data_IF_888211761719
#
_entry.id   IF_888211761719
#
_cell.length_a   1.000
_cell.length_b   1.000
_cell.length_c   1.000
_cell.angle_alpha   90.00
_cell.angle_beta   90.00
_cell.angle_gamma   90.00
#
_symmetry.space_group_name_H-M   'P 1'
#
loop_
_entity.id
_entity.type
_entity.pdbx_description
1 polymer ?
#
# COMPACT_ATOMS: atom_id res chain seq x y z
N UNK A 1 9.95 -17.03 -12.41
CA UNK A 1 8.71 -17.60 -12.01
C UNK A 1 8.59 -16.94 -10.27
N UNK A 2 9.07 -17.60 -9.24
CA UNK A 2 8.93 -16.70 -8.21
C UNK A 2 9.78 -15.72 -7.35
N UNK A 3 10.71 -15.16 -8.53
CA UNK A 3 11.27 -13.94 -8.47
C UNK A 3 10.33 -12.89 -8.69
N UNK A 4 9.38 -12.85 -9.60
CA UNK A 4 8.04 -12.31 -9.92
C UNK A 4 7.33 -12.01 -8.94
N UNK A 5 7.06 -13.32 -8.32
CA UNK A 5 5.83 -12.72 -7.30
C UNK A 5 6.43 -12.58 -6.15
N UNK A 6 8.05 -12.64 -5.90
CA UNK A 6 8.64 -11.77 -4.79
C UNK A 6 8.65 -10.10 -4.98
N UNK A 7 8.72 -9.60 -6.36
CA UNK A 7 8.51 -8.57 -6.55
C UNK A 7 7.00 -7.54 -6.45
N UNK A 8 6.21 -8.62 -7.05
CA UNK A 8 4.68 -8.59 -7.06
C UNK A 8 4.79 -8.04 -5.09
N UNK A 9 4.94 -8.78 -4.31
CA UNK A 9 4.85 -8.79 -2.90
C UNK A 9 5.86 -7.51 -2.52
N UNK A 10 6.97 -7.10 -2.68
CA UNK A 10 7.31 -6.34 -2.41
C UNK A 10 6.69 -4.92 -2.79
N UNK A 11 6.44 -4.82 -4.37
CA UNK A 11 5.22 -4.14 -4.33
C UNK A 11 4.28 -3.79 -3.60
N UNK A 12 3.44 -4.74 -3.31
CA UNK A 12 2.00 -4.75 -2.11
C UNK A 12 2.30 -4.20 -0.70
N UNK A 13 3.57 -4.73 -0.36
CA UNK A 13 4.40 -4.26 1.11
C UNK A 13 4.11 -2.80 1.03
N UNK A 14 4.74 -1.73 -0.03
CA UNK A 14 5.22 -0.08 -0.14
C UNK A 14 3.63 0.26 -0.62
N UNK A 15 2.96 -0.35 -1.20
CA UNK A 15 1.53 0.04 -1.26
C UNK A 15 0.54 0.08 0.27
N UNK A 16 0.86 -1.25 0.60
CA UNK A 16 0.43 -0.64 2.02
C UNK A 16 0.90 0.43 3.17
N UNK A 17 2.27 0.14 3.07
CA UNK A 17 3.08 1.00 3.84
C UNK A 17 2.48 2.66 3.74
N UNK A 18 2.64 2.90 2.73
CA UNK A 18 1.80 4.14 2.04
C UNK A 18 0.47 4.48 2.34
N UNK A 19 -0.55 3.51 2.16
CA UNK A 19 -1.64 3.69 2.32
C UNK A 19 -1.85 3.66 4.10
N UNK A 20 -0.97 3.03 4.87
CA UNK A 20 -0.94 3.58 6.31
C UNK A 20 -0.70 4.70 6.84
N UNK A 21 0.75 5.08 6.14
CA UNK A 21 1.10 6.42 6.52
C UNK A 21 0.15 7.06 5.96
N UNK A 22 -0.61 7.84 5.05
CA UNK A 22 -1.54 8.16 4.72
C UNK A 22 -2.81 8.56 5.36
N UNK A 23 -2.74 7.57 6.37
CA UNK A 23 -4.18 7.15 7.38
C UNK A 23 -3.37 8.12 8.24
N UNK A 24 -2.42 8.14 8.91
CA UNK A 24 -2.17 8.35 10.07
C UNK A 24 -1.51 9.85 10.21
N UNK A 25 -1.62 10.15 8.90
CA UNK A 25 -0.70 11.84 8.65
C UNK A 25 -1.54 12.62 7.77
N UNK A 26 -3.15 12.29 7.51
CA UNK A 26 -4.06 12.65 6.19
C UNK A 26 -4.26 14.04 6.60
N UNK A 27 -4.53 15.00 5.59
CA UNK A 27 -3.66 15.00 4.41
C UNK A 27 -2.16 15.09 4.30
N UNK A 28 -1.66 14.61 3.01
CA UNK A 28 -0.20 14.43 3.02
C UNK A 28 -0.05 14.29 1.82
N UNK A 29 0.81 15.74 1.63
CA UNK A 29 1.88 15.76 0.05
C UNK A 29 2.95 14.71 0.13
N UNK A 30 2.96 14.24 -1.42
CA UNK A 30 4.13 13.66 -1.75
C UNK A 30 5.40 13.35 -1.47
N UNK A 31 6.21 14.61 -1.76
CA UNK A 31 7.48 15.39 -0.65
C UNK A 31 7.31 14.80 0.66
N UNK A 32 6.63 15.10 1.30
CA UNK A 32 6.51 14.61 2.99
C UNK A 32 6.67 13.34 2.48
N UNK A 33 5.17 12.79 2.36
CA UNK A 33 5.32 10.81 2.57
C UNK A 33 6.31 10.19 2.03
N UNK A 34 7.51 11.08 1.15
CA UNK A 34 8.37 10.37 0.74
C UNK A 34 9.67 10.42 1.55
N UNK A 35 9.53 11.45 2.44
CA UNK A 35 10.54 11.83 3.45
C UNK A 35 10.34 11.23 4.48
N UNK A 36 9.04 10.84 5.42
CA UNK A 36 8.76 9.87 5.98
C UNK A 36 8.84 8.94 5.95
N UNK A 37 8.66 7.81 5.13
CA UNK A 37 8.98 6.15 4.57
C UNK A 37 10.58 6.25 4.34
N UNK A 38 11.46 7.12 4.04
CA UNK A 38 12.62 7.08 3.23
C UNK A 38 12.60 6.30 2.04
N UNK A 39 11.62 6.79 1.19
CA UNK A 39 11.70 6.21 -0.17
C UNK A 39 11.66 7.63 -0.70
N UNK A 40 12.10 6.91 -2.68
CA UNK A 40 12.42 8.06 -3.74
C UNK A 40 10.79 8.53 -4.30
N UNK A 41 10.67 9.89 -4.10
CA UNK A 41 9.52 10.39 -4.91
C UNK A 41 8.90 9.40 -5.60
N UNK A 42 9.63 9.21 -6.64
CA UNK A 42 8.96 8.92 -7.93
C UNK A 42 8.51 7.15 -7.90
N UNK A 43 8.79 6.81 -6.26
CA UNK A 43 8.03 5.51 -6.21
C UNK A 43 7.29 5.36 -5.24
N UNK A 44 6.87 6.60 -4.88
CA UNK A 44 5.73 7.26 -3.48
C UNK A 44 4.52 7.34 -4.93
N UNK A 45 4.81 8.41 -5.74
CA UNK A 45 3.70 8.50 -6.67
C UNK A 45 3.17 7.07 -7.53
N UNK A 46 4.21 6.90 -7.89
CA UNK A 46 3.65 5.47 -8.83
C UNK A 46 2.49 4.60 -7.61
N UNK A 47 2.90 4.64 -6.21
CA UNK A 47 2.03 3.48 -5.51
C UNK A 47 0.75 4.54 -4.76
N UNK A 48 1.10 5.92 -4.45
CA UNK A 48 -0.45 6.45 -4.96
C UNK A 48 -1.11 6.40 -6.23
N UNK A 49 -0.67 6.76 -7.12
CA UNK A 49 -1.73 6.67 -8.45
C UNK A 49 -2.31 5.09 -8.54
N UNK A 50 -1.34 4.18 -8.10
CA UNK A 50 -2.39 2.45 -7.87
C UNK A 50 -3.53 2.82 -6.77
N UNK A 51 -3.15 3.19 -5.53
CA UNK A 51 -4.12 3.32 -4.34
C UNK A 51 -5.73 4.38 -5.33
N UNK A 52 -5.07 5.35 -5.45
CA UNK A 52 -5.68 6.57 -6.33
C UNK A 52 -6.76 5.26 -7.64
N UNK A 53 -6.47 5.09 -8.55
CA UNK A 53 -6.86 3.97 -9.20
C UNK A 53 -8.00 3.08 -8.79
N UNK A 54 -7.62 2.46 -7.79
CA UNK A 54 -8.44 1.35 -7.39
C UNK A 54 -9.34 2.32 -6.05
N UNK A 55 -9.48 3.58 -5.64
CA UNK A 55 -10.40 4.17 -4.81
C UNK A 55 -10.06 4.24 -3.52
N UNK A 56 -8.60 3.48 -3.19
CA UNK A 56 -7.94 3.43 -1.67
C UNK A 56 -7.61 5.00 -1.31
N UNK A 57 -7.08 5.86 -2.03
CA UNK A 57 -6.74 7.29 -1.79
C UNK A 57 -7.73 8.15 -2.87
N UNK A 58 -7.86 9.21 -2.02
CA UNK A 58 -8.20 10.26 -3.02
C UNK A 58 -6.84 11.53 -3.35
N UNK A 59 -6.89 12.50 -4.21
CA UNK A 59 -5.86 13.56 -3.81
C UNK A 59 -6.84 14.62 -3.88
N UNK A 60 -6.43 14.81 -3.04
CA UNK A 60 -6.66 16.66 -2.66
C UNK A 60 -5.65 17.77 -3.04
N UNK A 61 -6.22 18.97 -2.33
CA UNK A 61 -5.02 20.59 -3.04
C UNK A 61 -4.22 20.53 -1.44
N UNK A 62 -4.78 19.65 -0.49
CA UNK A 62 -3.57 19.97 0.44
C UNK A 62 -2.67 18.35 1.01
N UNK A 63 -3.07 17.36 0.17
CA UNK A 63 -2.20 16.20 -0.22
C UNK A 63 -3.25 14.96 -0.36
N UNK A 64 -2.58 13.79 -0.07
CA UNK A 64 -3.70 12.35 -0.37
C UNK A 64 -4.28 12.42 1.09
N UNK A 65 -5.44 11.69 0.72
CA UNK A 65 -6.14 11.33 1.72
C UNK A 65 -6.75 10.26 1.78
N UNK A 66 -6.83 9.26 2.47
CA UNK A 66 -7.62 7.69 2.84
C UNK A 66 -8.92 8.32 2.39
N UNK A 67 -9.78 6.47 1.89
CA UNK A 67 -11.41 6.47 1.36
C UNK A 67 -11.42 5.55 2.37
N UNK A 68 -12.98 5.77 2.77
CA UNK A 68 -13.22 4.01 3.63
C UNK A 68 -12.94 3.20 3.15
N UNK A 69 -12.58 2.77 1.54
CA UNK A 69 -12.37 1.57 1.29
C UNK A 69 -10.38 1.44 1.74
N UNK A 70 -9.88 2.07 2.08
CA UNK A 70 -8.75 2.04 2.75
C UNK A 70 -8.64 1.64 3.55
N UNK A 71 -9.53 1.71 5.02
CA UNK A 71 -10.25 1.22 6.40
C UNK A 71 -10.65 -0.45 5.85
N UNK A 72 -11.51 -0.32 5.10
CA UNK A 72 -11.64 -1.87 4.77
C UNK A 72 -10.97 -3.09 4.60
N UNK A 73 -9.91 -2.07 3.94
CA UNK A 73 -8.63 -2.75 3.32
C UNK A 73 -7.79 -3.39 4.49
N UNK A 74 -7.37 -2.30 5.37
CA UNK A 74 -6.58 -2.31 6.38
C UNK A 74 -7.12 -3.35 7.71
N UNK A 75 -8.74 -2.78 7.75
CA UNK A 75 -9.15 -3.99 8.42
C UNK A 75 -9.27 -5.84 8.49
N UNK A 76 -9.38 -5.93 6.88
CA UNK A 76 -9.11 -7.25 6.22
C UNK A 76 -7.91 -7.88 6.09
N UNK A 77 -6.79 -7.20 5.99
CA UNK A 77 -5.34 -7.37 5.64
C UNK A 77 -4.78 -8.46 6.64
N UNK A 78 -4.63 -8.96 7.38
CA UNK A 78 -3.77 -9.71 8.60
C UNK A 78 -4.87 -10.64 7.81
N UNK A 79 -6.42 -11.39 8.28
CA UNK A 79 -6.67 -12.30 7.30
C UNK A 79 -6.52 -12.62 6.22
N UNK A 80 -6.09 -11.72 5.51
CA UNK A 80 -5.76 -12.13 4.06
C UNK A 80 -4.76 -12.66 3.45
N UNK A 81 -3.77 -11.74 4.84
CA UNK A 81 -2.43 -12.31 4.77
C UNK A 81 -2.52 -13.68 5.00
N UNK A 82 -3.07 -13.99 6.23
CA UNK A 82 -3.47 -15.32 6.84
C UNK A 82 -3.62 -16.36 5.70
N UNK A 83 -4.98 -16.22 4.76
CA UNK A 83 -5.07 -17.10 3.87
C UNK A 83 -3.97 -17.58 2.69
N UNK A 84 -3.22 -16.10 2.56
CA UNK A 84 -2.35 -16.07 1.16
C UNK A 84 -1.02 -17.23 1.96
N UNK A 85 -0.56 -16.85 3.32
CA UNK A 85 0.29 -17.75 4.25
C UNK A 85 -0.07 -19.34 3.88
N UNK A 86 -1.43 -19.64 4.27
CA UNK A 86 -1.74 -20.80 3.90
C UNK A 86 -1.27 -22.10 2.62
N UNK A 87 -2.30 -20.69 1.72
CA UNK A 87 -1.60 -21.55 0.43
C UNK A 87 -0.31 -21.83 -0.12
N UNK A 88 0.78 -20.37 0.07
CA UNK A 88 1.87 -20.86 -0.04
C UNK A 88 2.49 -21.86 0.54
N UNK A 89 2.36 -22.03 2.13
CA UNK A 89 2.77 -22.83 2.65
C UNK A 89 2.06 -24.45 2.41
N UNK A 90 0.99 -24.87 1.76
CA UNK A 90 0.13 -26.07 1.04
C UNK A 90 1.08 -26.46 0.03
N UNK A 91 2.20 -25.07 -0.63
CA UNK A 91 3.27 -26.02 -1.82
C UNK A 91 4.39 -26.62 -0.85
N UNK A 92 4.75 -26.22 -0.01
CA UNK A 92 6.01 -26.59 0.73
C UNK A 92 5.58 -28.08 0.95
N UNK A 93 6.32 -29.28 0.37
CA UNK A 93 6.78 -30.63 0.72
C UNK A 93 7.28 -30.70 1.54
#
# INVERSE_FOLDING_TARGET
>A
MIDKLRGEIELFERHIEIARTVRDHQPIGITRLAELLDLPVHRVRYSLRVLEQDGYISASPAGAVVTQRTEALLGALDQNLDDLIAILSSIRR
#
